data_IF_718370739488
#
_entry.id   IF_718370739488
#
_cell.length_a   1.000
_cell.length_b   1.000
_cell.length_c   1.000
_cell.angle_alpha   90.00
_cell.angle_beta   90.00
_cell.angle_gamma   90.00
#
_symmetry.space_group_name_H-M   'P 1'
#
loop_
_entity.id
_entity.type
_entity.pdbx_description
1 polymer ?
#
# COMPACT_ATOMS: atom_id res chain seq x y z
N UNK A 1 10.77 -10.63 19.17
CA UNK A 1 11.36 -10.63 17.68
C UNK A 1 10.06 -10.61 17.17
N UNK A 2 9.85 -9.50 16.28
CA UNK A 2 8.27 -9.35 15.34
C UNK A 2 8.61 -10.64 14.47
N UNK A 3 6.76 -10.53 14.36
CA UNK A 3 6.64 -11.85 13.20
C UNK A 3 7.36 -11.63 11.50
N UNK A 4 8.07 -12.15 11.07
CA UNK A 4 8.06 -11.87 9.23
C UNK A 4 6.40 -12.14 8.72
N UNK A 5 6.32 -11.05 8.16
CA UNK A 5 5.37 -10.46 7.15
C UNK A 5 5.69 -10.74 5.79
N UNK A 6 4.98 -11.06 5.26
CA UNK A 6 5.26 -10.65 3.62
C UNK A 6 3.70 -10.49 2.82
N UNK A 7 3.88 -9.32 2.20
CA UNK A 7 2.89 -8.61 1.82
C UNK A 7 1.61 -9.44 1.14
N UNK A 8 0.73 -9.56 1.42
CA UNK A 8 -0.56 -9.75 1.05
C UNK A 8 -0.69 -9.64 -0.55
N UNK A 9 -1.14 -10.55 -1.19
CA UNK A 9 -1.34 -10.22 -2.72
C UNK A 9 -2.55 -9.57 -3.21
N UNK A 10 -3.10 -9.49 -4.08
CA UNK A 10 -4.25 -8.94 -4.83
C UNK A 10 -5.10 -9.35 -6.27
N UNK A 11 -5.88 -10.55 -6.02
CA UNK A 11 -6.42 -11.60 -7.24
C UNK A 11 -6.67 -10.09 -8.39
N UNK A 12 -6.79 -10.75 -9.84
CA UNK A 12 -6.69 -10.36 -10.72
C UNK A 12 -7.91 -11.14 -11.29
N UNK A 13 -9.09 -10.36 -10.31
CA UNK A 13 -10.57 -10.88 -10.98
C UNK A 13 -11.87 -9.73 -10.75
N UNK A 14 -11.32 -8.53 -11.32
CA UNK A 14 -11.78 -6.86 -11.37
C UNK A 14 -13.15 -7.15 -11.59
N UNK A 15 -14.01 -8.07 -12.92
CA UNK A 15 -15.18 -7.12 -13.15
C UNK A 15 -16.16 -8.27 -11.91
N UNK A 16 -15.96 -9.56 -11.78
CA UNK A 16 -17.18 -9.83 -11.00
C UNK A 16 -16.43 -9.79 -9.27
N UNK A 17 -15.52 -8.96 -8.74
CA UNK A 17 -15.58 -8.37 -7.32
C UNK A 17 -16.25 -6.78 -7.63
N UNK A 18 -16.01 -6.36 -8.53
CA UNK A 18 -16.84 -5.16 -8.60
C UNK A 18 -18.29 -5.27 -8.48
N UNK A 19 -18.85 -6.26 -9.41
CA UNK A 19 -20.45 -7.22 -9.24
C UNK A 19 -20.43 -7.37 -7.61
N UNK A 20 -19.91 -7.74 -7.41
CA UNK A 20 -20.23 -8.55 -5.75
C UNK A 20 -19.92 -7.16 -4.75
N UNK A 21 -19.22 -5.91 -4.78
CA UNK A 21 -19.22 -4.65 -4.04
C UNK A 21 -20.38 -4.06 -4.61
N UNK A 22 -20.77 -4.13 -5.74
CA UNK A 22 -21.51 -2.94 -5.97
C UNK A 22 -23.47 -3.53 -5.35
N UNK A 23 -23.56 -5.19 -5.14
CA UNK A 23 -24.39 -6.38 -4.76
C UNK A 23 -24.48 -5.75 -3.18
N UNK A 24 -22.91 -5.53 -3.01
CA UNK A 24 -22.96 -5.79 -1.16
C UNK A 24 -21.57 -4.61 -0.59
N UNK A 25 -22.48 -3.31 -0.50
CA UNK A 25 -21.47 -2.09 -0.75
C UNK A 25 -20.73 -2.38 1.19
N UNK A 26 -21.61 -2.35 1.92
CA UNK A 26 -21.44 -3.01 3.26
C UNK A 26 -20.36 -4.02 3.85
N UNK A 27 -19.91 -5.12 2.77
CA UNK A 27 -19.20 -5.88 3.05
C UNK A 27 -17.76 -5.94 2.33
N UNK A 28 -17.47 -4.72 1.37
CA UNK A 28 -16.49 -4.50 0.58
C UNK A 28 -16.12 -3.12 1.00
N UNK A 29 -14.60 -3.13 1.51
CA UNK A 29 -13.98 -1.75 1.27
C UNK A 29 -13.44 -1.43 -0.46
N UNK A 30 -14.09 0.12 -0.85
CA UNK A 30 -12.46 0.30 -1.86
C UNK A 30 -11.75 1.36 -2.17
N UNK A 31 -10.67 1.15 -2.12
CA UNK A 31 -9.87 1.90 -2.43
C UNK A 31 -8.94 2.27 -3.67
N UNK A 32 -8.12 3.51 -4.06
CA UNK A 32 -7.63 4.00 -4.93
C UNK A 32 -6.72 3.19 -5.43
N UNK A 33 -6.14 2.11 -6.14
CA UNK A 33 -5.23 1.78 -6.78
C UNK A 33 -3.65 2.10 -6.93
N UNK A 34 -2.73 2.66 -5.70
CA UNK A 34 -1.84 3.48 -6.14
C UNK A 34 -0.80 2.85 -7.14
N UNK A 35 0.17 3.89 -8.25
CA UNK A 35 0.57 3.41 -8.91
C UNK A 35 2.16 3.37 -8.52
N UNK A 36 2.65 2.45 -8.07
CA UNK A 36 3.72 2.69 -7.64
C UNK A 36 4.73 1.31 -7.61
N UNK A 37 5.61 1.02 -6.25
CA UNK A 37 6.02 0.23 -5.62
C UNK A 37 5.76 -0.37 -4.46
N UNK A 38 4.99 -1.54 -4.26
CA UNK A 38 4.81 -2.70 -3.22
C UNK A 38 6.03 -2.85 -2.43
N UNK A 39 5.47 -2.06 -1.04
CA UNK A 39 6.40 -2.58 0.44
C UNK A 39 6.26 -2.40 1.64
N UNK A 40 6.74 -2.87 2.22
CA UNK A 40 6.28 -3.01 3.67
C UNK A 40 7.66 -1.71 4.65
N UNK A 41 6.95 -1.05 5.56
CA UNK A 41 8.19 0.18 6.40
C UNK A 41 7.94 -0.94 7.42
N UNK A 42 9.19 -1.38 8.15
CA UNK A 42 8.98 -1.79 9.67
C UNK A 42 9.87 -0.88 10.13
N UNK A 43 8.99 -0.75 11.47
CA UNK A 43 9.53 -0.33 12.30
C UNK A 43 10.09 -1.28 13.74
N UNK A 44 11.07 -1.72 13.75
CA UNK A 44 11.82 -2.74 14.18
C UNK A 44 11.44 -1.72 15.96
N UNK A 45 12.40 -2.63 17.39
CA UNK A 45 12.67 -2.43 18.20
C UNK A 45 14.28 -1.29 17.93
N UNK A 46 14.38 -1.05 19.21
CA UNK A 46 15.64 0.20 18.73
C UNK A 46 15.78 1.51 18.04
N UNK A 47 14.72 1.62 17.45
CA UNK A 47 14.55 2.64 16.15
C UNK A 47 15.01 2.05 14.43
N UNK A 48 15.32 0.60 14.52
CA UNK A 48 15.79 0.28 13.31
C UNK A 48 14.52 0.55 12.03
N UNK A 49 14.69 0.77 11.38
CA UNK A 49 14.14 1.03 10.32
C UNK A 49 14.37 0.32 9.13
N UNK A 50 13.31 -0.64 8.65
CA UNK A 50 13.69 -1.60 7.01
C UNK A 50 12.71 -1.32 6.10
N UNK A 51 13.30 -1.33 4.90
CA UNK A 51 12.34 -1.93 4.02
C UNK A 51 12.21 -2.78 3.31
N UNK A 52 10.98 -3.61 3.33
CA UNK A 52 10.97 -5.21 2.06
C UNK A 52 9.97 -4.67 0.71
N UNK A 53 10.10 -5.74 -0.16
CA UNK A 53 9.55 -5.50 -1.25
C UNK A 53 8.17 -6.40 -0.99
N UNK A 54 7.51 -6.62 -2.24
CA UNK A 54 6.61 -7.67 -2.62
C UNK A 54 6.83 -8.97 -2.35
N UNK A 55 8.17 -9.23 -2.29
CA UNK A 55 8.50 -10.64 -2.34
C UNK A 55 8.96 -11.04 -0.90
N UNK A 56 8.82 -10.16 0.46
CA UNK A 56 9.49 -9.97 1.33
C UNK A 56 10.82 -9.88 1.80
N UNK A 57 11.70 -8.98 0.82
CA UNK A 57 12.95 -9.26 0.44
C UNK A 57 13.26 -7.83 1.02
N UNK A 58 14.36 -7.67 1.41
CA UNK A 58 14.48 -6.52 1.94
C UNK A 58 15.56 -5.39 1.34
N UNK A 59 15.36 -4.30 0.91
CA UNK A 59 15.74 -3.54 0.12
C UNK A 59 16.02 -2.36 1.03
N UNK A 60 17.11 -1.50 -0.21
CA UNK A 60 18.05 -0.37 0.60
C UNK A 60 17.41 0.87 -0.39
N UNK A 61 16.17 1.20 0.08
CA UNK A 61 15.02 2.14 -0.45
C UNK A 61 15.38 3.64 0.40
N UNK A 62 15.66 3.24 1.88
CA UNK A 62 16.32 4.25 2.99
C UNK A 62 17.51 5.22 2.63
N UNK A 63 18.38 4.97 2.02
CA UNK A 63 19.66 5.41 1.96
C UNK A 63 19.32 6.58 1.53
N UNK A 64 19.85 7.80 2.13
CA UNK A 64 20.30 8.95 1.97
C UNK A 64 19.52 10.25 1.30
N UNK A 65 18.18 9.58 1.36
CA UNK A 65 17.31 10.59 0.80
C UNK A 65 16.19 11.27 1.73
N UNK A 66 15.26 12.54 1.49
CA UNK A 66 14.20 12.99 2.48
C UNK A 66 13.35 11.92 2.60
N UNK A 67 13.16 10.63 1.91
CA UNK A 67 12.24 9.69 2.37
C UNK A 67 12.59 9.39 3.45
N UNK A 68 13.63 8.23 3.61
CA UNK A 68 13.90 8.14 4.72
C UNK A 68 13.99 8.79 5.78
N UNK A 69 14.80 9.99 6.02
CA UNK A 69 15.15 11.07 6.74
C UNK A 69 13.61 11.33 7.32
N UNK A 70 12.79 11.46 6.76
CA UNK A 70 11.39 11.76 7.01
C UNK A 70 10.39 10.72 7.80
N UNK A 71 10.67 9.27 7.44
CA UNK A 71 9.80 7.89 8.50
C UNK A 71 11.07 8.08 9.36
N UNK A 72 12.33 8.23 9.65
CA UNK A 72 12.40 8.54 10.94
C UNK A 72 11.75 9.97 11.65
N UNK A 73 12.00 10.51 11.63
CA UNK A 73 11.37 11.78 12.22
C UNK A 73 10.03 11.66 12.79
N UNK A 74 9.48 10.80 12.07
CA UNK A 74 7.97 10.85 12.42
C UNK A 74 8.63 9.37 13.58
N UNK A 75 8.86 8.64 13.68
CA UNK A 75 9.42 7.84 14.61
C UNK A 75 9.95 8.14 16.04
N UNK A 76 11.03 9.38 15.68
CA UNK A 76 11.59 9.77 16.70
C UNK A 76 10.64 10.96 17.51
N UNK A 77 9.61 11.45 16.97
CA UNK A 77 8.33 12.39 17.48
C UNK A 77 7.47 11.42 18.87
N UNK A 78 7.11 10.35 18.58
CA UNK A 78 6.44 9.47 19.19
C UNK A 78 6.71 7.80 19.05
N UNK A 79 8.09 7.70 19.66
CA UNK A 79 9.06 6.79 19.64
C UNK A 79 8.09 5.25 19.78
N UNK A 80 7.51 5.11 21.30
CA UNK A 80 6.15 4.35 21.57
C UNK A 80 5.78 3.99 21.20
N UNK A 81 4.76 4.90 20.05
CA UNK A 81 3.78 4.61 18.70
C UNK A 81 4.24 3.35 17.73
N UNK A 82 5.92 3.65 17.26
CA UNK A 82 5.94 2.87 16.28
C UNK A 82 6.96 1.67 16.46
N UNK A 83 7.95 1.73 17.62
CA UNK A 83 8.39 0.69 17.53
C UNK A 83 7.31 -0.67 17.36
N UNK A 84 7.98 -2.13 16.66
CA UNK A 84 7.52 -3.07 16.88
C UNK A 84 6.09 -3.20 15.72
N UNK A 85 5.90 -2.04 14.86
CA UNK A 85 4.83 -1.81 14.09
C UNK A 85 5.38 -1.98 12.80
N UNK A 86 4.55 -2.88 11.29
CA UNK A 86 4.73 -2.84 9.84
C UNK A 86 3.44 -2.17 9.40
N UNK A 87 3.63 -1.49 8.25
CA UNK A 87 3.13 -0.79 8.07
C UNK A 87 3.15 -1.47 5.98
N UNK A 88 1.77 -2.00 5.38
CA UNK A 88 1.93 -2.41 4.40
C UNK A 88 1.25 -1.22 3.43
N UNK A 89 1.91 -1.10 2.46
CA UNK A 89 1.42 0.01 1.29
C UNK A 89 2.21 0.47 0.37
N UNK A 90 1.90 1.19 -0.56
CA UNK A 90 2.53 1.34 -1.78
C UNK A 90 3.50 2.79 -2.12
N UNK A 91 4.62 2.93 -2.38
CA UNK A 91 5.69 3.87 -2.06
C UNK A 91 5.54 4.61 -4.26
N UNK A 92 5.42 5.61 -3.88
CA UNK A 92 4.81 6.68 -4.72
C UNK A 92 5.68 7.23 -4.74
N UNK A 93 5.71 7.90 -6.67
CA UNK A 93 6.14 9.17 -6.80
C UNK A 93 5.22 9.88 -7.76
N UNK A 94 4.25 9.74 -7.97
CA UNK A 94 2.86 9.61 -8.58
C UNK A 94 2.43 8.61 -9.27
N UNK A 95 3.63 8.59 -10.26
CA UNK A 95 3.11 7.08 -11.13
C UNK A 95 4.72 6.38 -10.98
N UNK A 96 4.47 4.64 -11.91
CA UNK A 96 5.28 3.96 -11.52
C UNK A 96 6.65 4.46 -12.18
N UNK A 97 7.24 4.99 -13.12
CA UNK A 97 8.08 5.25 -13.74
C UNK A 97 9.02 6.24 -12.80
N UNK A 98 8.07 7.20 -12.61
CA UNK A 98 8.53 8.23 -11.43
C UNK A 98 9.42 8.06 -10.40
N UNK A 99 8.56 6.91 -9.74
CA UNK A 99 9.00 6.17 -8.53
C UNK A 99 9.86 4.95 -8.54
N UNK A 100 10.55 4.64 -10.10
CA UNK A 100 11.56 3.72 -10.45
C UNK A 100 12.39 4.72 -10.33
N UNK A 101 12.59 5.71 -11.31
CA UNK A 101 13.64 7.03 -11.30
C UNK A 101 13.87 7.33 -9.77
N UNK A 102 13.16 7.66 -8.89
CA UNK A 102 13.28 8.07 -7.24
C UNK A 102 14.27 6.85 -6.90
N UNK A 103 13.83 5.87 -7.62
CA UNK A 103 14.40 4.83 -6.35
C UNK A 103 15.93 4.23 -6.89
N UNK A 104 15.63 4.31 -8.08
CA UNK A 104 17.45 3.97 -9.00
C UNK A 104 18.12 4.79 -10.02
N UNK A 105 17.86 6.32 -10.01
CA UNK A 105 18.52 7.01 -10.68
C UNK A 105 19.03 7.89 -10.43
N UNK A 106 20.17 8.34 -10.88
CA UNK A 106 20.93 8.87 -10.45
C UNK A 106 20.67 10.57 -9.55
N UNK A 107 21.62 11.12 -7.90
CA UNK A 107 21.18 11.96 -6.76
C UNK A 107 20.70 13.53 -8.06
N UNK A 108 20.37 13.44 -8.93
CA UNK A 108 20.62 14.73 -9.72
C UNK A 108 18.71 15.17 -9.78
N UNK A 109 17.92 14.19 -10.11
CA UNK A 109 16.83 14.60 -9.76
C UNK A 109 15.85 13.41 -9.09
N UNK A 110 15.61 13.81 -8.09
CA UNK A 110 14.60 12.16 -7.46
C UNK A 110 13.20 13.23 -7.19
N UNK A 111 12.23 12.65 -7.35
CA UNK A 111 10.88 12.94 -7.08
C UNK A 111 10.51 12.82 -5.93
N UNK A 112 9.84 13.55 -4.94
CA UNK A 112 9.14 13.11 -3.38
C UNK A 112 9.05 11.50 -3.47
N UNK A 113 9.19 10.58 -2.78
CA UNK A 113 8.62 9.88 -2.66
C UNK A 113 7.43 9.85 -1.52
N UNK A 114 6.17 9.24 -1.68
CA UNK A 114 5.43 9.14 -0.38
C UNK A 114 5.11 7.66 -0.37
N UNK A 115 5.17 7.28 1.01
CA UNK A 115 4.13 5.95 1.16
C UNK A 115 2.66 6.04 1.69
N UNK A 116 1.95 4.93 0.51
CA UNK A 116 0.40 5.21 0.55
C UNK A 116 0.24 3.81 1.51
N UNK A 117 0.17 4.03 3.07
CA UNK A 117 -0.21 3.52 3.70
C UNK A 117 -1.83 2.37 3.31
N UNK A 118 -2.08 1.00 3.48
CA UNK A 118 -3.39 0.28 3.22
C UNK A 118 -3.61 -0.21 4.21
N UNK A 119 -2.68 -1.32 4.62
CA UNK A 119 -2.81 -2.11 5.92
C UNK A 119 -1.78 -1.95 7.01
N UNK A 120 -2.05 -2.64 7.95
CA UNK A 120 -1.16 -2.68 9.37
C UNK A 120 -1.56 -4.18 10.50
N UNK A 121 -0.30 -4.93 8.97
CA UNK A 121 -0.26 -6.30 9.52
C UNK A 121 0.64 -6.49 11.16
N UNK A 122 1.23 -6.25 11.75
CA UNK A 122 1.74 -6.09 12.85
C UNK A 122 1.49 -4.65 13.58
N UNK A 123 1.04 -4.35 14.72
CA UNK A 123 0.98 -2.85 15.55
C UNK A 123 1.93 -2.88 16.93
N UNK A 124 2.95 -2.53 17.38
CA UNK A 124 3.54 -2.48 18.56
C UNK A 124 4.14 -3.89 18.81
N UNK A 125 4.07 -4.64 17.78
CA UNK A 125 4.76 -6.42 18.39
C UNK A 125 3.45 -7.25 18.45
N UNK A 126 2.20 -6.72 18.47
CA UNK A 126 1.17 -7.49 18.07
C UNK A 126 0.69 -7.89 16.90
N UNK A 127 0.77 -9.25 16.62
CA UNK A 127 0.10 -9.46 15.50
C UNK A 127 -1.21 -9.56 14.95
N UNK A 128 -1.40 -8.71 13.78
CA UNK A 128 -3.03 -8.57 13.74
C UNK A 128 -3.27 -9.41 12.43
N UNK A 129 -2.75 -10.30 11.76
CA UNK A 129 -2.97 -10.36 10.54
C UNK A 129 -4.15 -11.81 10.71
N UNK A 130 -4.56 -12.52 12.05
CA UNK A 130 -5.31 -12.85 12.54
C UNK A 130 -7.01 -12.48 11.94
N UNK A 131 -6.97 -10.81 12.50
CA UNK A 131 -8.30 -10.11 12.42
C UNK A 131 -8.49 -9.84 11.19
N UNK A 132 -10.41 -9.23 10.85
CA UNK A 132 -10.84 -8.84 9.87
C UNK A 132 -10.26 -7.78 9.77
N UNK A 133 -10.08 -7.78 8.37
CA UNK A 133 -8.98 -5.97 7.81
C UNK A 133 -9.88 -4.93 8.07
N UNK A 134 -11.44 -4.84 8.13
CA UNK A 134 -11.98 -3.68 9.05
C UNK A 134 -11.38 -3.37 10.56
N UNK A 135 -11.41 -4.33 11.13
CA UNK A 135 -10.84 -4.03 12.36
C UNK A 135 -9.08 -3.16 12.46
N UNK A 136 -8.10 -4.44 11.67
CA UNK A 136 -6.57 -3.48 11.13
C UNK A 136 -6.98 -1.95 10.34
N UNK A 137 -7.57 -1.73 9.79
CA UNK A 137 -8.28 -0.86 9.22
C UNK A 137 -8.63 0.59 10.33
N UNK A 138 -9.51 0.02 11.45
CA UNK A 138 -9.81 0.99 12.39
C UNK A 138 -8.22 1.66 13.23
N UNK A 139 -7.28 0.24 13.67
CA UNK A 139 -6.19 0.79 14.14
C UNK A 139 -5.45 1.00 13.21
N UNK A 140 -5.76 1.24 12.20
CA UNK A 140 -4.60 1.58 10.79
C UNK A 140 -5.12 3.26 10.94
N UNK A 141 -6.05 3.58 11.36
CA UNK A 141 -6.82 5.09 11.04
C UNK A 141 -6.12 5.71 12.14
N UNK A 142 -6.74 5.21 13.36
CA UNK A 142 -5.86 5.59 14.62
C UNK A 142 -4.86 6.41 14.61
N UNK A 143 -3.31 5.35 14.21
CA UNK A 143 -2.37 5.40 13.92
C UNK A 143 -2.00 6.21 12.85
N UNK A 144 -2.72 6.45 11.91
CA UNK A 144 -2.98 7.44 11.69
C UNK A 144 -2.78 8.65 11.04
N UNK A 145 -3.05 9.14 12.27
CA UNK A 145 -3.57 10.45 13.13
C UNK A 145 -1.71 11.12 13.40
N UNK A 146 -0.92 10.12 13.72
CA UNK A 146 0.45 10.52 13.81
C UNK A 146 0.61 10.17 12.60
N UNK A 147 0.48 10.00 11.32
CA UNK A 147 1.41 10.32 10.15
C UNK A 147 1.31 11.89 9.81
N UNK A 148 2.42 11.70 8.61
CA UNK A 148 3.68 13.38 8.75
C UNK A 148 3.85 13.08 7.38
N UNK A 149 4.64 14.12 6.45
CA UNK A 149 5.23 13.25 5.09
C UNK A 149 6.41 12.34 5.55
N UNK A 150 6.93 11.21 5.17
CA UNK A 150 6.01 10.58 4.00
C UNK A 150 5.18 9.83 3.76
N UNK A 151 4.37 9.78 4.75
CA UNK A 151 3.26 8.63 5.24
C UNK A 151 2.14 9.42 4.50
N UNK A 152 1.12 8.68 3.77
CA UNK A 152 -0.27 8.69 3.76
C UNK A 152 -1.19 7.63 4.32
N UNK A 153 -2.02 7.90 4.76
CA UNK A 153 -2.99 7.13 4.65
C UNK A 153 -3.75 7.01 3.25
N UNK A 154 -4.28 5.52 2.55
CA UNK A 154 -5.03 5.27 1.75
C UNK A 154 -6.20 5.81 1.63
N UNK A 155 -6.93 6.10 1.39
CA UNK A 155 -8.32 6.95 1.50
C UNK A 155 -9.30 5.89 0.99
N UNK A 156 -10.45 5.55 1.45
CA UNK A 156 -11.57 4.57 1.28
C UNK A 156 -12.79 5.82 0.32
N UNK A 157 -13.11 4.85 -0.53
CA UNK A 157 -13.68 5.84 -1.95
C UNK A 157 -15.34 4.98 -1.67
N UNK A 158 -16.11 5.57 -2.87
CA UNK A 158 -17.21 4.89 -3.04
C UNK A 158 -17.05 4.36 -4.43
N UNK A 159 -17.11 2.45 -4.49
CA UNK A 159 -17.53 2.09 -5.83
C UNK A 159 -18.73 2.75 -6.46
N UNK A 160 -18.53 3.67 -6.62
CA UNK A 160 -20.07 4.75 -7.55
C UNK A 160 -19.37 4.20 -8.66
N UNK A 161 -20.39 4.74 -9.57
CA UNK A 161 -19.94 4.87 -11.48
C UNK A 161 -19.72 5.78 -11.79
N UNK A 162 -19.87 7.04 -10.71
CA UNK A 162 -18.57 8.39 -11.37
C UNK A 162 -16.78 7.59 -10.90
N UNK A 163 -16.40 6.83 -9.89
CA UNK A 163 -15.50 6.10 -9.69
C UNK A 163 -14.95 5.11 -10.99
N UNK A 164 -15.79 4.61 -11.62
CA UNK A 164 -15.60 3.35 -12.67
C UNK A 164 -15.08 4.27 -13.74
N UNK A 165 -15.95 5.95 -14.45
CA UNK A 165 -15.90 6.94 -14.92
C UNK A 165 -14.00 7.75 -15.08
N UNK A 166 -14.18 8.14 -13.78
CA UNK A 166 -13.00 8.08 -13.46
C UNK A 166 -11.65 7.14 -13.84
N UNK A 167 -11.83 5.97 -13.94
CA UNK A 167 -10.39 5.03 -14.32
C UNK A 167 -10.54 4.55 -16.20
N UNK A 168 -12.16 5.18 -16.37
CA UNK A 168 -12.02 4.99 -17.86
C UNK A 168 -11.80 5.67 -18.49
N UNK A 169 -11.43 7.27 -17.86
CA UNK A 169 -10.91 8.50 -18.43
C UNK A 169 -9.25 8.31 -18.07
N UNK A 170 -9.01 7.41 -17.41
CA UNK A 170 -7.54 6.96 -17.16
C UNK A 170 -7.09 7.95 -16.16
N UNK A 171 -7.62 8.67 -15.08
CA UNK A 171 -7.66 9.49 -13.86
C UNK A 171 -6.72 8.50 -12.98
N UNK A 172 -7.58 7.68 -12.78
CA UNK A 172 -6.85 6.48 -11.93
C UNK A 172 -6.70 4.94 -12.71
N UNK A 173 -5.45 4.15 -12.28
CA UNK A 173 -4.81 3.37 -12.43
C UNK A 173 -6.26 1.90 -12.66
N UNK A 174 -6.92 2.39 -11.38
CA UNK A 174 -8.11 1.52 -11.00
C UNK A 174 -8.31 1.45 -9.36
N UNK A 175 -8.97 0.46 -8.50
CA UNK A 175 -9.15 0.25 -8.11
C UNK A 175 -8.55 -1.04 -7.02
N UNK A 176 -8.82 -1.23 -5.40
CA UNK A 176 -8.71 -2.19 -4.85
C UNK A 176 -10.25 -2.48 -3.97
N UNK A 177 -10.29 -3.53 -4.40
CA UNK A 177 -11.71 -4.29 -3.30
C UNK A 177 -10.94 -5.35 -2.39
N UNK A 178 -11.48 -4.51 -1.00
CA UNK A 178 -11.02 -5.49 -0.12
C UNK A 178 -12.14 -5.81 1.32
N UNK A 179 -12.56 -7.48 0.87
CA UNK A 179 -13.33 -7.68 1.98
C UNK A 179 -13.37 -7.77 3.37
N UNK A 180 -14.16 -6.63 3.96
CA UNK A 180 -13.67 -6.62 5.51
C UNK A 180 -13.88 -7.37 6.44
N UNK A 181 -14.25 -8.89 6.41
CA UNK A 181 -14.04 -9.87 6.85
C UNK A 181 -12.70 -10.63 7.01
N UNK A 182 -12.19 -10.32 5.70
CA UNK A 182 -10.93 -11.31 5.20
C UNK A 182 -9.33 -11.02 6.26
N UNK A 183 -9.06 -11.64 6.88
CA UNK A 183 -7.86 -11.94 7.48
C UNK A 183 -6.52 -11.38 5.97
N UNK A 184 -5.58 -11.32 7.19
CA UNK A 184 -4.19 -10.54 6.54
C UNK A 184 -3.92 -12.39 5.98
N UNK A 185 -3.17 -12.68 5.07
CA UNK A 185 -2.82 -13.48 4.48
C UNK A 185 -1.36 -13.32 3.47
N UNK A 186 -0.28 -13.49 3.99
CA UNK A 186 1.05 -14.14 3.73
C UNK A 186 1.33 -14.23 2.20
N UNK A 187 1.66 -13.76 1.50
CA UNK A 187 1.72 -14.46 -0.14
C UNK A 187 0.65 -14.80 -0.97
N UNK A 188 -0.85 -14.54 -0.18
CA UNK A 188 -1.62 -15.32 -0.97
C UNK A 188 -2.81 -13.69 -2.12
N UNK A 189 -3.51 -14.28 -2.16
CA UNK A 189 -4.44 -13.50 -3.52
C UNK A 189 -5.85 -13.62 -2.50
N UNK A 190 -6.28 -13.81 -1.62
CA UNK A 190 -7.33 -14.13 -0.18
C UNK A 190 -7.99 -12.83 -0.31
N UNK A 191 -9.30 -12.62 -0.85
CA UNK A 191 -9.94 -11.45 0.46
C UNK A 191 -9.81 -10.43 -0.46
N UNK A 192 -8.35 -9.84 -1.34
CA UNK A 192 -8.34 -8.37 -2.06
C UNK A 192 -8.60 -8.89 -3.33
N UNK A 193 -9.24 -7.65 -4.16
CA UNK A 193 -9.10 -8.11 -5.43
C UNK A 193 -9.33 -6.52 -6.31
N UNK A 194 -8.18 -6.47 -7.51
CA UNK A 194 -8.00 -5.37 -8.15
C UNK A 194 -9.09 -5.11 -9.35
N UNK A 195 -9.78 -4.01 -9.45
CA UNK A 195 -10.53 -3.49 -10.75
C UNK A 195 -9.34 -2.54 -11.95
N UNK A 196 -9.59 -3.16 -12.92
CA UNK A 196 -7.42 -1.82 -13.90
C UNK A 196 -8.79 -2.06 -15.09
N UNK A 197 -9.09 -0.75 -15.05
CA UNK A 197 -9.34 -0.55 -16.82
C UNK A 197 -8.82 -1.11 -17.58
N UNK A 198 -9.70 -1.58 -18.68
CA UNK A 198 -9.11 -2.24 -20.00
C UNK A 198 -8.33 -1.49 -21.08
N UNK A 199 -8.79 0.14 -20.77
CA UNK A 199 -7.87 1.06 -21.18
C UNK A 199 -6.06 1.16 -20.89
N UNK A 200 -6.46 1.04 -19.27
CA UNK A 200 -5.21 1.03 -18.86
C UNK A 200 -4.06 -0.06 -19.08
N UNK A 201 -4.61 -0.91 -19.50
CA UNK A 201 -3.76 -2.25 -19.96
C UNK A 201 -3.26 -2.01 -21.38
N UNK A 202 -4.18 -1.27 -22.27
CA UNK A 202 -3.72 -0.93 -23.67
C UNK A 202 -2.19 -0.09 -23.44
N UNK A 203 -2.45 0.94 -22.76
CA UNK A 203 -1.76 2.05 -22.98
C UNK A 203 0.16 1.59 -21.88
N UNK A 204 -0.24 0.83 -21.34
CA UNK A 204 1.06 0.27 -20.39
C UNK A 204 0.95 -1.08 -20.89
N UNK A 205 1.10 -2.38 -22.14
CA UNK A 205 1.20 -2.80 -22.21
C UNK A 205 2.47 -3.15 -22.62
N UNK A 206 3.28 -2.23 -23.08
CA UNK A 206 4.86 -1.91 -23.12
C UNK A 206 5.78 -2.42 -21.80
N UNK A 207 5.01 -2.05 -20.52
CA UNK A 207 5.63 -2.89 -19.43
C UNK A 207 5.49 -4.50 -19.34
N UNK A 208 5.19 -4.72 -19.99
CA UNK A 208 4.83 -6.27 -20.29
C UNK A 208 6.01 -6.99 -21.14
N UNK A 209 6.51 -6.44 -21.50
CA UNK A 209 6.84 -7.15 -23.05
C UNK A 209 8.71 -6.23 -23.47
N UNK A 210 8.74 -5.61 -21.81
CA UNK A 210 10.39 -5.38 -21.95
C UNK A 210 10.90 -7.00 -21.07
N UNK A 211 11.05 -7.78 -21.59
CA UNK A 211 12.34 -8.74 -20.79
C UNK A 211 13.48 -9.01 -21.27
#
# INVERSE_FOLDING_TARGET
>A
MLPTVVPQLVANDGTRALRQATADPDRFACEPKVDGVRGLVIYQPERVLEMRNRRGEKRDWLRGDAFGAGLRRIADRLPNLWDGTVLDGELTAGRFEGTMSALLGSKRFRPSLRFVVFDVPVLLGADLRGLPWQERRERLELLARAFDLPLELSPLVDPSVSLVEQMTDGRLEGIVLKDRASTYRDGTRVGWSKVKDRSWYEREAWRFYRR
#
